data_IF_591964918217
#
_entry.id   IF_591964918217
#
_cell.length_a   1.000
_cell.length_b   1.000
_cell.length_c   1.000
_cell.angle_alpha   90.00
_cell.angle_beta   90.00
_cell.angle_gamma   90.00
#
_symmetry.space_group_name_H-M   'P 1'
#
loop_
_entity.id
_entity.type
_entity.pdbx_description
1 polymer ?
#
# COMPACT_ATOMS: atom_id res chain seq x y z
N UNK A 1 8.88 -6.39 -10.20
CA UNK A 1 8.41 -7.44 -10.17
C UNK A 1 6.96 -7.68 -9.61
N UNK A 2 6.29 -7.01 -8.80
CA UNK A 2 5.06 -6.80 -8.79
C UNK A 2 4.23 -5.50 -8.98
N UNK A 3 4.16 -5.04 -10.09
CA UNK A 3 4.07 -3.38 -10.21
C UNK A 3 2.82 -3.25 -10.41
N UNK A 4 1.97 -4.01 -9.81
CA UNK A 4 0.48 -4.40 -9.76
C UNK A 4 0.23 -3.81 -8.35
N UNK A 5 0.89 -4.58 -7.35
CA UNK A 5 0.61 -3.85 -5.71
C UNK A 5 1.09 -2.67 -5.97
N UNK A 6 2.27 -2.15 -6.09
CA UNK A 6 2.74 -0.69 -6.07
C UNK A 6 1.14 0.27 -6.76
N UNK A 7 0.43 0.06 -7.66
CA UNK A 7 -0.50 0.42 -8.74
C UNK A 7 -1.88 0.06 -7.46
N UNK A 8 -2.04 -0.63 -6.55
CA UNK A 8 -3.12 -1.03 -5.73
C UNK A 8 -2.88 -0.09 -4.35
N UNK A 9 -1.63 -0.02 -4.10
CA UNK A 9 -1.13 0.15 -2.88
C UNK A 9 -1.27 2.42 -3.10
N UNK A 10 -1.32 2.62 -4.20
CA UNK A 10 -1.57 4.03 -4.73
C UNK A 10 -2.53 4.34 -4.75
N UNK A 11 -3.12 3.65 -5.71
CA UNK A 11 -5.02 3.72 -5.30
C UNK A 11 -5.73 4.12 -4.41
N UNK A 12 -5.27 2.89 -3.11
CA UNK A 12 -5.60 3.05 -1.77
C UNK A 12 -5.25 4.13 -0.99
N UNK A 13 -4.11 4.78 -1.81
CA UNK A 13 -3.53 5.90 -0.76
C UNK A 13 -4.18 7.15 -1.39
N UNK A 14 -4.60 6.49 -2.53
CA UNK A 14 -4.67 8.16 -3.31
C UNK A 14 -6.66 8.70 -2.39
N UNK A 15 -7.36 7.26 -2.80
CA UNK A 15 -8.53 7.03 -2.09
C UNK A 15 -8.18 7.79 -0.55
N UNK A 16 -7.55 7.59 -0.22
CA UNK A 16 -7.75 7.17 1.24
C UNK A 16 -7.33 9.17 1.88
N UNK A 17 -6.17 9.76 0.75
CA UNK A 17 -6.47 11.08 0.44
C UNK A 17 -7.42 12.09 0.23
N UNK A 18 -8.07 11.23 -0.50
CA UNK A 18 -9.64 12.27 -0.80
C UNK A 18 -10.48 12.42 0.51
N UNK A 19 -10.35 10.71 0.65
CA UNK A 19 -11.35 10.69 1.89
C UNK A 19 -11.16 11.52 3.26
N UNK A 20 -10.04 12.10 3.17
CA UNK A 20 -8.75 13.06 4.54
C UNK A 20 -9.53 14.06 4.36
N UNK A 21 -9.21 14.79 2.92
CA UNK A 21 -9.49 16.02 2.33
C UNK A 21 -11.46 16.26 2.73
N UNK A 22 -12.15 15.41 2.53
CA UNK A 22 -13.71 15.60 2.65
C UNK A 22 -13.94 15.39 4.36
N UNK A 23 -12.89 14.44 5.15
CA UNK A 23 -12.91 14.56 6.86
C UNK A 23 -12.48 15.93 7.45
N UNK A 24 -12.09 16.48 6.81
CA UNK A 24 -11.05 17.68 6.98
C UNK A 24 -11.93 19.35 7.27
N UNK A 25 -13.28 18.87 6.37
CA UNK A 25 -14.15 20.04 5.95
C UNK A 25 -14.80 20.32 7.72
N UNK A 26 -14.75 21.79 8.10
CA UNK A 26 -15.88 21.98 9.24
C UNK A 26 -17.02 21.53 9.60
N UNK A 27 -17.56 21.67 8.46
CA UNK A 27 -19.00 20.70 8.71
C UNK A 27 -18.97 19.47 8.91
N UNK A 28 -18.20 18.70 8.42
CA UNK A 28 -17.88 17.48 8.95
C UNK A 28 -17.67 16.78 10.21
N UNK A 29 -16.05 17.97 10.29
CA UNK A 29 -15.37 17.88 11.79
C UNK A 29 -16.14 18.15 13.05
N UNK A 30 -17.40 19.45 12.71
CA UNK A 30 -18.62 19.81 13.66
C UNK A 30 -19.64 18.50 14.01
N UNK A 31 -19.76 17.56 13.14
CA UNK A 31 -20.78 16.60 12.67
C UNK A 31 -20.28 15.25 13.57
N UNK A 32 -19.19 15.14 13.84
CA UNK A 32 -17.93 14.23 14.55
C UNK A 32 -17.77 14.63 16.07
N UNK A 33 -18.12 15.78 16.16
CA UNK A 33 -17.79 16.02 17.24
C UNK A 33 -16.28 17.04 17.91
N UNK A 34 -16.01 17.66 16.88
CA UNK A 34 -14.57 17.98 16.66
C UNK A 34 -14.51 19.39 16.29
N UNK A 35 -13.72 20.41 17.23
CA UNK A 35 -14.11 21.70 16.86
C UNK A 35 -12.34 22.27 16.60
N UNK A 36 -11.97 21.85 16.67
CA UNK A 36 -10.16 21.68 16.30
C UNK A 36 -9.80 21.08 15.88
N UNK A 37 -8.18 21.40 15.47
CA UNK A 37 -6.92 21.36 14.68
C UNK A 37 -6.88 19.79 14.92
N UNK A 38 -7.15 19.13 16.09
CA UNK A 38 -6.84 17.69 16.41
C UNK A 38 -7.58 16.70 15.68
N UNK A 39 -8.80 17.52 15.38
CA UNK A 39 -9.63 16.29 14.68
C UNK A 39 -9.51 16.41 13.23
N UNK A 40 -9.16 16.91 12.89
CA UNK A 40 -8.54 17.40 11.16
C UNK A 40 -7.18 16.03 11.54
N UNK A 41 -6.50 15.77 12.18
CA UNK A 41 -5.40 14.75 12.27
C UNK A 41 -5.93 13.48 12.68
N UNK A 42 -6.68 13.62 13.77
CA UNK A 42 -7.63 12.16 14.17
C UNK A 42 -8.23 11.67 13.11
N UNK A 43 -8.84 12.41 12.20
CA UNK A 43 -9.65 11.64 11.26
C UNK A 43 -8.93 11.55 10.17
N UNK A 44 -8.16 12.39 10.11
CA UNK A 44 -6.49 11.94 8.68
C UNK A 44 -6.00 10.59 8.95
N UNK A 45 -6.15 10.21 10.53
CA UNK A 45 -4.34 8.98 10.84
C UNK A 45 -5.82 8.07 10.85
N UNK A 46 -7.17 8.18 10.69
CA UNK A 46 -7.94 7.00 10.80
C UNK A 46 -8.53 6.71 9.52
N UNK A 47 -8.43 7.79 8.33
CA UNK A 47 -8.13 7.27 6.92
C UNK A 47 -7.07 6.12 6.29
N UNK A 48 -6.45 6.19 6.99
CA UNK A 48 -4.94 6.34 5.84
C UNK A 48 -4.66 5.30 7.35
N UNK A 49 -5.28 4.64 8.26
CA UNK A 49 -5.03 2.84 8.92
C UNK A 49 -5.68 2.07 7.90
N UNK A 50 -6.84 1.90 7.20
CA UNK A 50 -6.58 0.71 6.33
C UNK A 50 -5.43 0.57 4.97
N UNK A 51 -5.44 1.41 4.19
CA UNK A 51 -4.35 1.54 3.09
C UNK A 51 -3.06 1.19 3.61
N UNK A 52 -2.60 1.67 4.57
CA UNK A 52 -1.41 1.00 5.67
C UNK A 52 -1.59 -0.40 5.88
N UNK A 53 -2.52 -0.57 6.46
CA UNK A 53 -3.14 -2.17 7.07
C UNK A 53 -2.59 -3.34 5.57
N UNK A 54 -3.78 -2.58 4.64
CA UNK A 54 -3.43 -3.64 3.19
C UNK A 54 -2.13 -3.01 2.54
N UNK A 55 -1.68 -2.24 2.71
CA UNK A 55 -0.04 -2.74 2.03
C UNK A 55 0.75 -3.56 2.64
N UNK A 56 0.88 -3.27 4.19
CA UNK A 56 1.50 -4.41 4.99
C UNK A 56 1.11 -5.70 4.98
N UNK A 57 -0.12 -5.91 4.36
CA UNK A 57 -0.68 -7.69 4.47
C UNK A 57 0.10 -7.98 3.42
N UNK A 58 -0.02 -7.39 1.78
CA UNK A 58 -0.15 -7.34 0.60
C UNK A 58 1.97 -7.61 0.37
N UNK A 59 2.59 -6.93 1.08
CA UNK A 59 3.99 -6.92 1.04
C UNK A 59 4.62 -7.91 2.19
N UNK A 60 4.54 -7.85 3.37
CA UNK A 60 4.89 -9.04 4.07
C UNK A 60 3.73 -10.69 4.75
N UNK A 61 2.64 -10.45 3.89
CA UNK A 61 2.00 -11.08 4.33
C UNK A 61 1.52 -12.36 3.07
N UNK A 62 0.99 -12.13 2.59
CA UNK A 62 -0.19 -12.99 1.38
C UNK A 62 0.09 -12.32 0.35
N UNK A 63 0.29 -11.26 0.26
CA UNK A 63 0.62 -10.63 -1.70
C UNK A 63 1.99 -10.84 -2.55
N UNK A 64 3.29 -10.71 -1.87
CA UNK A 64 4.35 -10.94 -2.96
C UNK A 64 4.72 -12.00 -2.32
N UNK A 65 4.72 -12.36 -0.61
CA UNK A 65 5.92 -13.78 -0.13
C UNK A 65 5.28 -14.96 -0.27
N UNK A 66 3.80 -14.77 -0.56
CA UNK A 66 3.56 -16.44 -0.72
C UNK A 66 3.53 -16.60 -2.21
N UNK A 67 3.43 -15.24 -3.32
CA UNK A 67 3.84 -15.86 -5.02
C UNK A 67 4.95 -15.97 -5.46
N UNK A 68 6.26 -15.30 -4.67
CA UNK A 68 7.42 -15.36 -4.51
C UNK A 68 7.96 -16.73 -4.13
N UNK A 69 7.37 -17.16 -3.34
CA UNK A 69 7.87 -18.92 -2.65
C UNK A 69 7.48 -19.62 -3.73
N UNK A 70 6.00 -19.58 -4.36
CA UNK A 70 5.41 -20.50 -5.29
C UNK A 70 6.69 -20.80 -6.36
N UNK A 71 6.91 -19.53 -6.70
CA UNK A 71 7.77 -19.30 -8.17
C UNK A 71 9.09 -20.27 -7.56
N UNK A 72 9.40 -19.59 -6.46
CA UNK A 72 10.84 -20.65 -6.17
C UNK A 72 10.80 -22.01 -6.31
N UNK A 73 9.58 -22.31 -5.19
CA UNK A 73 9.90 -23.94 -5.50
C UNK A 73 9.53 -24.60 -6.51
N UNK A 74 8.99 -23.49 -7.84
CA UNK A 74 8.56 -24.14 -9.30
C UNK A 74 9.93 -24.31 -10.14
N UNK A 75 10.57 -23.29 -9.72
CA UNK A 75 11.66 -22.63 -10.42
C UNK A 75 13.03 -22.33 -9.98
N UNK A 76 13.00 -23.54 -9.02
CA UNK A 76 14.09 -23.73 -7.74
C UNK A 76 15.83 -23.97 -8.57
N UNK A 77 15.84 -24.79 -9.22
CA UNK A 77 17.12 -25.32 -10.75
C UNK A 77 17.12 -24.17 -11.84
N UNK A 78 16.10 -23.40 -12.03
CA UNK A 78 17.05 -22.64 -13.53
C UNK A 78 17.04 -21.33 -13.07
N UNK A 79 18.21 -21.27 -13.83
CA UNK A 79 19.34 -20.53 -13.55
C UNK A 79 18.83 -18.81 -13.78
N UNK A 80 18.04 -18.92 -15.47
CA UNK A 80 17.72 -18.13 -15.68
C UNK A 80 16.57 -16.99 -14.74
N UNK A 81 16.00 -17.85 -14.13
CA UNK A 81 15.00 -17.23 -12.98
C UNK A 81 15.58 -16.59 -11.95
N UNK A 82 16.60 -17.52 -11.57
CA UNK A 82 17.50 -16.68 -10.48
C UNK A 82 18.22 -15.50 -11.05
N UNK A 83 18.87 -15.35 -12.00
CA UNK A 83 19.20 -14.10 -12.71
C UNK A 83 18.20 -13.18 -13.02
N UNK A 84 16.96 -13.30 -13.36
CA UNK A 84 15.85 -12.65 -13.60
C UNK A 84 15.31 -11.81 -12.38
N UNK A 85 15.08 -12.57 -11.16
CA UNK A 85 15.06 -12.50 -9.55
C UNK A 85 15.42 -11.42 -9.40
N UNK A 86 17.18 -11.67 -9.26
CA UNK A 86 18.28 -10.53 -8.86
C UNK A 86 18.35 -9.47 -9.00
N UNK A 87 17.84 -9.13 -11.14
CA UNK A 87 18.09 -8.00 -11.56
C UNK A 87 16.82 -6.92 -11.28
N UNK A 88 15.44 -7.61 -11.59
CA UNK A 88 14.25 -7.02 -11.18
C UNK A 88 13.50 -7.22 -10.12
N UNK A 89 13.28 -5.47 -9.75
CA UNK A 89 13.31 -4.88 -8.60
C UNK A 89 11.64 -5.39 -8.25
N UNK A 90 11.58 -5.46 -6.54
CA UNK A 90 10.02 -5.98 -6.34
C UNK A 90 9.10 -5.35 -6.32
N UNK A 91 9.12 -3.58 -5.90
CA UNK A 91 7.99 -3.18 -5.77
C UNK A 91 7.97 -2.02 -6.90
N UNK A 92 8.73 -0.92 -6.49
CA UNK A 92 8.90 0.04 -7.10
C UNK A 92 9.66 -0.36 -8.68
N UNK A 93 9.74 0.29 -9.46
CA UNK A 93 10.00 0.41 -11.30
C UNK A 93 11.58 0.83 -10.86
N UNK A 94 12.67 0.30 -11.50
CA UNK A 94 13.58 1.07 -12.05
C UNK A 94 13.67 2.23 -12.05
N UNK A 95 13.45 3.36 -11.78
CA UNK A 95 13.75 4.87 -12.87
C UNK A 95 14.67 4.95 -12.57
N UNK A 96 15.98 4.30 -13.98
CA UNK A 96 17.02 4.55 -14.45
C UNK A 96 18.15 3.51 -13.83
#
# INVERSE_FOLDING_TARGET
RFPHYFGEISLWTGLATTAAGALALKPVQIALGFTGPAGVLATTALSFTAPAFSAFLLTQVSGIPMTEERHDKRFKDNQEYQAWKRDTPKLVPKLW
#
